data_IF_105563948129
#
_entry.id   IF_105563948129
#
_cell.length_a   1.000
_cell.length_b   1.000
_cell.length_c   1.000
_cell.angle_alpha   90.00
_cell.angle_beta   90.00
_cell.angle_gamma   90.00
#
_symmetry.space_group_name_H-M   'P 1'
#
loop_
_entity.id
_entity.type
_entity.pdbx_description
1 polymer ?
#
# COMPACT_ATOMS: atom_id res chain seq x y z
N UNK A 1 -9.20 -3.68 -20.88
CA UNK A 1 -9.16 -4.87 -21.09
C UNK A 1 -9.45 -5.93 -19.95
N UNK A 2 -9.37 -5.65 -18.78
CA UNK A 2 -10.11 -6.77 -17.53
C UNK A 2 -11.82 -6.14 -17.95
N UNK A 3 -12.54 -5.20 -17.26
CA UNK A 3 -13.28 -4.66 -17.45
C UNK A 3 -14.54 -4.10 -18.16
N UNK A 4 -13.47 -3.48 -19.41
CA UNK A 4 -14.06 -2.80 -20.46
C UNK A 4 -13.38 -3.80 -21.96
N UNK A 5 -13.28 -5.25 -21.94
CA UNK A 5 -12.43 -5.49 -23.15
C UNK A 5 -13.07 -5.04 -24.65
N UNK A 6 -14.50 -4.77 -24.60
CA UNK A 6 -15.20 -4.58 -26.18
C UNK A 6 -15.16 -3.51 -26.48
N UNK A 7 -14.21 -2.61 -25.85
CA UNK A 7 -14.02 -0.46 -26.35
C UNK A 7 -12.86 -0.66 -26.68
N UNK A 8 -11.69 -2.06 -26.76
CA UNK A 8 -10.33 -1.77 -27.21
C UNK A 8 -10.40 -2.08 -28.51
N UNK A 9 -10.02 -0.61 -29.07
CA UNK A 9 -9.57 -1.25 -30.38
C UNK A 9 -8.80 -2.05 -31.06
N UNK A 10 -8.72 -2.45 -32.60
CA UNK A 10 -7.62 -2.90 -32.69
C UNK A 10 -6.14 -2.55 -32.46
N UNK A 11 -6.35 -1.17 -32.88
CA UNK A 11 -4.95 -0.24 -32.93
C UNK A 11 -4.44 -0.37 -31.46
N UNK A 12 -5.45 0.00 -30.73
CA UNK A 12 -4.86 -0.07 -29.18
C UNK A 12 -4.72 -1.41 -28.72
N UNK A 13 -5.15 -2.47 -28.94
CA UNK A 13 -4.86 -3.94 -29.00
C UNK A 13 -3.28 -4.37 -29.66
N UNK A 14 -2.89 -3.63 -30.26
CA UNK A 14 -1.76 -4.05 -30.57
C UNK A 14 -0.65 -2.81 -30.33
N UNK A 15 -1.12 -1.77 -30.01
CA UNK A 15 0.15 -1.29 -28.83
C UNK A 15 0.41 -1.66 -27.60
N UNK A 16 -1.02 -2.28 -26.78
CA UNK A 16 -0.70 -2.86 -25.47
C UNK A 16 -0.06 -3.98 -25.97
N UNK A 17 -0.37 -4.77 -27.06
CA UNK A 17 0.12 -6.22 -26.96
C UNK A 17 1.85 -6.11 -26.83
N UNK A 18 2.22 -4.58 -28.15
CA UNK A 18 3.79 -4.64 -27.98
C UNK A 18 4.69 -4.66 -26.94
N UNK A 19 3.42 -4.35 -25.33
CA UNK A 19 4.52 -4.23 -24.28
C UNK A 19 3.97 -5.48 -23.45
N UNK A 20 2.88 -5.52 -23.37
CA UNK A 20 2.33 -6.82 -22.41
C UNK A 20 1.55 -7.35 -23.17
N UNK A 21 1.50 -8.98 -22.55
CA UNK A 21 0.94 -9.91 -23.86
C UNK A 21 -0.42 -9.62 -23.75
N UNK A 22 -1.35 -9.09 -24.72
CA UNK A 22 -2.90 -8.55 -24.26
C UNK A 22 -3.70 -9.70 -23.86
N UNK A 23 -3.64 -11.41 -24.79
CA UNK A 23 -4.79 -12.07 -24.50
C UNK A 23 -4.51 -12.45 -23.12
N UNK A 24 -3.79 -12.35 -22.51
CA UNK A 24 -3.35 -12.81 -20.71
C UNK A 24 -3.17 -12.02 -19.64
N UNK A 25 -3.82 -10.71 -20.36
CA UNK A 25 -3.61 -9.57 -19.41
C UNK A 25 -4.80 -9.58 -17.86
N UNK A 26 -5.87 -9.97 -18.72
CA UNK A 26 -7.26 -10.37 -17.84
C UNK A 26 -7.21 -11.14 -16.80
N UNK A 27 -6.97 -12.37 -17.45
CA UNK A 27 -6.42 -13.58 -16.85
C UNK A 27 -5.16 -13.54 -15.41
N UNK A 28 -4.38 -12.22 -16.05
CA UNK A 28 -3.24 -12.21 -15.08
C UNK A 28 -3.80 -11.08 -13.45
N UNK A 29 -4.46 -10.61 -14.09
CA UNK A 29 -5.20 -9.54 -13.39
C UNK A 29 -5.43 -9.45 -12.13
N UNK A 30 -4.76 -9.10 -10.88
CA UNK A 30 -5.44 -9.41 -9.59
C UNK A 30 -5.33 -8.13 -8.97
N UNK A 31 -6.54 -7.47 -8.54
CA UNK A 31 -6.76 -6.32 -7.68
C UNK A 31 -5.82 -5.65 -6.57
N UNK A 32 -5.32 -7.21 -6.01
CA UNK A 32 -4.16 -6.50 -4.60
C UNK A 32 -2.75 -6.97 -5.31
N UNK A 33 -2.56 -7.11 -6.49
CA UNK A 33 -1.39 -7.28 -6.42
C UNK A 33 -1.06 -6.93 -8.18
N UNK A 34 0.15 -6.10 -8.38
CA UNK A 34 0.34 -6.01 -9.86
C UNK A 34 1.91 -6.85 -10.18
N UNK A 35 2.30 -7.59 -9.68
CA UNK A 35 3.53 -8.19 -9.84
C UNK A 35 3.02 -9.08 -10.71
N UNK A 36 1.95 -9.99 -11.15
CA UNK A 36 1.26 -10.65 -12.52
C UNK A 36 1.24 -10.33 -13.57
N UNK A 37 1.14 -8.88 -13.88
CA UNK A 37 0.91 -8.10 -14.87
C UNK A 37 2.62 -7.58 -15.27
N UNK A 38 3.13 -7.04 -14.31
CA UNK A 38 4.62 -6.65 -14.38
C UNK A 38 5.08 -7.60 -14.85
N UNK A 39 5.31 -8.78 -14.44
CA UNK A 39 5.89 -9.88 -14.88
C UNK A 39 6.14 -9.99 -16.31
N UNK A 40 5.34 -10.04 -17.19
CA UNK A 40 4.41 -10.43 -18.30
C UNK A 40 5.27 -8.99 -19.23
N UNK A 41 5.97 -8.01 -18.58
CA UNK A 41 6.53 -6.80 -19.24
C UNK A 41 7.76 -7.45 -20.42
N UNK A 42 7.33 -6.88 -21.74
CA UNK A 42 8.60 -7.61 -22.59
C UNK A 42 9.51 -6.53 -22.89
N UNK A 43 10.74 -6.95 -22.17
CA UNK A 43 11.78 -6.36 -22.11
C UNK A 43 12.70 -5.82 -23.69
N UNK A 44 12.07 -6.19 -24.51
CA UNK A 44 12.66 -6.12 -25.85
C UNK A 44 12.21 -4.87 -26.12
N UNK A 45 10.78 -4.53 -25.96
CA UNK A 45 10.19 -3.38 -27.04
C UNK A 45 10.54 -2.32 -27.11
N UNK A 46 10.90 -1.60 -28.06
CA UNK A 46 11.66 -0.77 -28.37
C UNK A 46 10.83 0.70 -27.80
N UNK A 47 11.33 2.08 -27.60
CA UNK A 47 10.84 2.75 -27.22
C UNK A 47 9.94 3.29 -27.94
N UNK A 48 9.78 3.57 -29.13
CA UNK A 48 8.19 4.05 -29.90
C UNK A 48 7.17 2.84 -29.37
N UNK A 49 7.26 1.78 -29.35
CA UNK A 49 6.07 0.86 -28.61
C UNK A 49 5.90 1.23 -27.66
N UNK A 50 6.85 1.35 -26.63
CA UNK A 50 6.36 1.84 -24.94
C UNK A 50 5.28 3.43 -25.01
N UNK A 51 5.91 4.10 -26.06
CA UNK A 51 5.54 5.40 -25.82
C UNK A 51 3.56 5.38 -26.52
N UNK A 52 3.84 4.67 -27.71
CA UNK A 52 2.40 4.44 -28.25
C UNK A 52 1.70 3.37 -27.10
N UNK A 53 2.40 2.57 -26.46
CA UNK A 53 1.51 1.92 -25.02
C UNK A 53 1.38 2.85 -24.16
N UNK A 54 2.25 4.43 -23.85
CA UNK A 54 1.46 4.86 -22.57
C UNK A 54 0.52 5.90 -22.97
N UNK A 55 0.86 6.51 -24.58
CA UNK A 55 -0.51 6.91 -25.02
C UNK A 55 -1.83 6.18 -24.93
N UNK A 56 -1.87 4.88 -25.44
CA UNK A 56 -3.13 4.00 -25.28
C UNK A 56 -3.50 3.76 -23.87
N UNK A 57 -2.78 3.76 -22.91
CA UNK A 57 -3.04 4.04 -21.61
C UNK A 57 -3.67 5.37 -20.91
N UNK A 58 -3.08 6.31 -21.10
CA UNK A 58 -3.51 7.72 -21.03
C UNK A 58 -4.92 8.13 -21.90
N UNK A 59 -5.39 7.43 -23.12
CA UNK A 59 -6.21 7.53 -23.86
C UNK A 59 -7.54 6.51 -22.75
N UNK A 60 -7.43 5.43 -22.47
CA UNK A 60 -8.16 4.43 -21.53
C UNK A 60 -8.41 5.15 -20.47
N UNK A 61 -7.22 5.66 -19.68
CA UNK A 61 -7.65 6.82 -18.40
C UNK A 61 -8.35 7.59 -18.41
N UNK A 62 -8.93 8.48 -19.75
CA UNK A 62 -9.36 9.61 -19.92
C UNK A 62 -10.84 8.73 -20.29
N UNK A 63 -11.06 8.13 -20.47
CA UNK A 63 -12.39 7.29 -20.63
C UNK A 63 -13.10 6.83 -19.82
N UNK A 64 -12.05 5.99 -18.62
CA UNK A 64 -12.42 5.00 -17.34
C UNK A 64 -11.80 5.59 -16.56
N UNK A 65 -11.60 6.94 -15.80
CA UNK A 65 -10.72 7.41 -14.57
C UNK A 65 -10.92 6.69 -13.40
N UNK A 66 -12.21 6.18 -13.07
CA UNK A 66 -13.29 5.49 -12.51
C UNK A 66 -12.11 4.20 -12.03
N UNK A 67 -12.05 3.35 -13.42
CA UNK A 67 -11.35 2.10 -13.43
C UNK A 67 -9.90 2.26 -12.64
N UNK A 68 -8.83 3.49 -13.14
CA UNK A 68 -8.01 4.10 -13.11
C UNK A 68 -7.55 3.83 -11.42
N UNK A 69 -8.45 4.79 -10.54
CA UNK A 69 -8.69 5.02 -9.57
C UNK A 69 -9.05 3.94 -8.30
N UNK A 70 -10.07 3.26 -8.75
CA UNK A 70 -10.34 2.09 -8.37
C UNK A 70 -8.76 1.03 -8.20
N UNK A 71 -8.04 0.43 -9.37
CA UNK A 71 -6.62 0.27 -9.59
C UNK A 71 -5.68 0.39 -8.60
N UNK A 72 -5.78 1.87 -8.05
CA UNK A 72 -5.41 2.46 -7.06
C UNK A 72 -5.26 1.76 -5.90
N UNK A 73 -6.61 2.18 -5.59
CA UNK A 73 -6.91 1.94 -4.02
C UNK A 73 -6.99 0.55 -3.84
N UNK A 74 -7.59 -0.46 -4.58
CA UNK A 74 -7.57 -2.24 -4.81
C UNK A 74 -6.27 -2.50 -4.19
N UNK A 75 -5.24 -1.89 -4.95
CA UNK A 75 -3.80 -2.26 -4.82
C UNK A 75 -3.08 -1.55 -3.28
N UNK A 76 -3.68 -0.78 -2.67
CA UNK A 76 -3.17 0.50 -1.80
C UNK A 76 -3.92 -0.06 -0.31
N UNK A 77 -5.17 -0.05 -0.63
CA UNK A 77 -6.30 -0.10 0.45
C UNK A 77 -6.07 -0.30 1.79
N UNK A 78 -5.22 -1.14 1.84
CA UNK A 78 -4.67 -2.42 3.30
C UNK A 78 -4.14 -0.88 4.24
N UNK A 79 -3.51 -0.36 3.43
CA UNK A 79 -2.30 1.08 4.14
C UNK A 79 -3.06 2.23 4.54
N UNK A 80 -4.86 2.31 4.14
CA UNK A 80 -5.74 3.03 4.80
C UNK A 80 -6.69 2.47 5.29
N UNK A 81 -7.02 1.62 5.63
CA UNK A 81 -8.45 0.91 5.86
C UNK A 81 -7.94 -0.13 7.19
N UNK A 82 -8.09 0.09 8.41
CA UNK A 82 -7.81 -0.70 9.23
C UNK A 82 -8.88 -1.74 9.83
N UNK A 83 -8.60 -3.03 8.88
CA UNK A 83 -9.57 -3.57 8.74
C UNK A 83 -9.19 -4.96 9.60
N UNK A 84 -8.54 -5.22 10.28
CA UNK A 84 -7.81 -6.05 11.56
C UNK A 84 -7.16 -7.30 10.22
N UNK A 85 -7.10 -7.17 8.73
CA UNK A 85 -6.47 -8.04 8.06
C UNK A 85 -5.22 -7.50 7.73
N UNK A 86 -4.32 -6.92 7.90
CA UNK A 86 -3.25 -6.64 7.43
C UNK A 86 -2.05 -5.90 8.71
N UNK A 87 -1.87 -7.20 9.85
CA UNK A 87 -1.37 -7.11 11.32
C UNK A 87 0.41 -6.83 10.92
N UNK A 88 0.88 -5.83 11.79
CA UNK A 88 2.10 -5.55 11.67
C UNK A 88 3.51 -6.87 12.02
N UNK A 89 2.99 -8.01 11.62
CA UNK A 89 3.41 -8.94 12.21
C UNK A 89 3.27 -10.08 11.07
N UNK A 90 4.04 -10.96 10.73
CA UNK A 90 3.90 -11.82 9.84
C UNK A 90 3.04 -12.91 11.10
N UNK A 91 1.97 -13.47 10.46
CA UNK A 91 1.23 -14.84 10.77
C UNK A 91 2.07 -15.39 10.84
N UNK A 92 2.73 -16.18 11.28
CA UNK A 92 3.75 -17.51 10.97
C UNK A 92 2.60 -18.95 10.52
N UNK A 93 1.22 -18.98 10.03
CA UNK A 93 0.51 -19.23 9.82
C UNK A 93 0.16 -19.50 8.19
N UNK A 94 0.62 -18.68 7.22
CA UNK A 94 0.61 -18.72 6.08
C UNK A 94 1.69 -20.11 6.13
N UNK A 95 0.63 -20.71 6.41
CA UNK A 95 1.11 -22.28 5.43
C UNK A 95 0.40 -22.37 3.83
N UNK A 96 0.88 -22.20 2.51
CA UNK A 96 1.32 -21.81 1.33
C UNK A 96 1.92 -23.37 0.83
N UNK A 97 1.02 -23.76 -0.04
CA UNK A 97 1.12 -24.91 -0.44
C UNK A 97 2.53 -24.91 -1.43
N UNK A 98 2.56 -23.46 -1.85
CA UNK A 98 3.26 -22.97 -3.09
C UNK A 98 4.78 -22.40 -2.85
N UNK A 99 5.02 -22.08 -1.78
CA UNK A 99 6.29 -22.35 -1.24
C UNK A 99 6.87 -23.49 -0.60
N UNK A 100 7.73 -24.32 -1.45
CA UNK A 100 8.34 -25.13 -1.03
C UNK A 100 9.64 -25.06 -0.43
N UNK A 101 9.43 -25.35 0.90
CA UNK A 101 10.71 -25.37 1.75
C UNK A 101 11.85 -24.24 2.48
N UNK A 102 11.13 -23.22 2.06
CA UNK A 102 11.98 -21.94 3.57
C UNK A 102 11.95 -22.11 4.67
N UNK A 103 10.42 -22.22 5.21
CA UNK A 103 10.46 -21.97 6.37
C UNK A 103 9.35 -23.50 7.32
N UNK A 104 10.15 -24.49 7.60
CA UNK A 104 9.43 -25.44 8.03
C UNK A 104 9.33 -25.27 9.81
N UNK A 105 8.14 -24.12 9.54
CA UNK A 105 7.67 -23.87 11.29
C UNK A 105 6.31 -24.73 11.08
N UNK A 106 6.38 -25.36 12.08
CA UNK A 106 5.68 -26.71 11.94
C UNK A 106 4.97 -25.87 13.58
N UNK A 107 3.67 -25.51 13.31
CA UNK A 107 2.78 -24.93 14.17
C UNK A 107 3.09 -25.83 15.88
N UNK A 108 3.01 -24.98 16.74
CA UNK A 108 3.10 -25.96 17.75
C UNK A 108 1.52 -26.48 18.24
N UNK A 109 0.88 -25.29 17.96
CA UNK A 109 -0.61 -26.02 17.96
C UNK A 109 -1.54 -25.42 16.51
N UNK A 110 -1.57 -26.32 15.62
CA UNK A 110 -2.15 -26.25 14.22
C UNK A 110 -3.69 -25.88 14.11
N UNK A 111 -4.53 -25.87 15.30
CA UNK A 111 -5.55 -25.89 15.66
C UNK A 111 -6.08 -24.70 17.07
N UNK A 112 -5.02 -23.84 17.30
CA UNK A 112 -5.15 -22.90 17.95
C UNK A 112 -4.70 -21.78 16.99
N UNK A 113 -5.13 -20.22 16.94
CA UNK A 113 -5.13 -19.48 16.22
C UNK A 113 -3.96 -18.68 16.89
N UNK A 114 -2.22 -18.45 16.53
CA UNK A 114 -1.44 -18.06 17.61
C UNK A 114 -1.69 -16.64 18.19
N UNK A 115 -1.74 -16.68 19.64
CA UNK A 115 -2.40 -15.69 20.41
C UNK A 115 -2.08 -14.42 19.78
N UNK A 116 -1.04 -13.89 19.22
CA UNK A 116 -1.01 -12.71 17.90
C UNK A 116 -2.27 -12.82 16.98
N UNK A 117 -2.65 -13.67 16.33
CA UNK A 117 -3.75 -13.70 15.67
C UNK A 117 -5.16 -13.48 16.08
N UNK A 118 -5.51 -14.15 17.34
CA UNK A 118 -6.40 -13.87 18.06
C UNK A 118 -6.27 -12.59 18.85
N UNK A 119 -5.26 -11.71 18.94
CA UNK A 119 -5.10 -10.40 19.09
C UNK A 119 -5.88 -9.35 18.21
N UNK A 120 -4.98 -9.80 16.95
CA UNK A 120 -5.44 -9.12 15.58
C UNK A 120 -6.97 -9.10 15.41
N UNK A 121 -7.77 -10.58 15.51
CA UNK A 121 -9.16 -10.13 15.13
C UNK A 121 -9.73 -9.75 16.31
N UNK A 122 -9.34 -9.06 17.52
CA UNK A 122 -10.34 -8.49 18.13
C UNK A 122 -10.77 -6.84 17.74
N UNK A 123 -12.37 -6.42 17.80
CA UNK A 123 -12.54 -5.16 17.49
C UNK A 123 -11.53 -4.28 18.00
N UNK A 124 -11.40 -3.64 18.18
CA UNK A 124 -10.72 -1.85 18.02
C UNK A 124 -9.27 -2.35 18.86
N UNK A 125 -9.22 -3.21 19.41
CA UNK A 125 -7.87 -3.63 20.16
C UNK A 125 -6.83 -4.20 18.79
N UNK A 126 -7.59 -4.98 18.50
CA UNK A 126 -6.57 -5.59 16.94
C UNK A 126 -6.11 -4.48 15.78
N UNK A 127 -7.02 -3.41 15.76
CA UNK A 127 -6.59 -2.06 15.18
C UNK A 127 -5.31 -1.42 15.49
N UNK A 128 -4.85 -2.09 16.51
CA UNK A 128 -3.69 -1.48 17.44
C UNK A 128 -2.12 -2.54 16.78
N UNK A 129 -2.60 -3.86 16.24
CA UNK A 129 -2.01 -4.32 15.93
C UNK A 129 -2.17 -4.44 13.89
N UNK A 130 -2.93 -3.19 13.49
CA UNK A 130 -3.23 -3.20 12.02
C UNK A 130 -2.18 -1.86 10.55
N UNK A 131 -1.61 -2.28 10.18
CA UNK A 131 -1.12 -0.88 9.40
C UNK A 131 -1.34 -0.09 9.41
N UNK A 132 -2.69 -0.39 8.98
CA UNK A 132 -3.93 0.87 8.25
C UNK A 132 -3.70 1.85 9.21
N UNK A 133 -3.94 1.44 10.73
CA UNK A 133 -4.59 2.41 11.88
C UNK A 133 -2.86 3.18 12.05
N UNK A 134 -1.82 2.87 12.07
CA UNK A 134 -0.66 3.72 12.26
C UNK A 134 -0.89 5.01 10.78
N UNK A 135 -0.96 4.07 9.77
CA UNK A 135 -1.18 5.36 8.31
C UNK A 135 -1.93 6.48 9.05
N UNK A 136 -2.85 5.69 9.27
CA UNK A 136 -4.28 7.04 9.60
C UNK A 136 -4.02 8.01 10.80
N UNK A 137 -3.26 7.20 11.86
CA UNK A 137 -2.94 8.25 13.22
C UNK A 137 -1.36 9.26 12.19
N UNK A 138 -0.51 8.44 12.13
CA UNK A 138 0.47 9.52 11.23
C UNK A 138 -0.21 10.45 10.26
N UNK A 139 -1.29 10.72 9.78
CA UNK A 139 -1.81 11.45 8.61
C UNK A 139 -2.84 12.57 10.01
N UNK A 140 -3.52 12.34 10.88
CA UNK A 140 -4.16 12.81 12.13
C UNK A 140 -2.87 13.58 12.41
N UNK A 141 -1.66 13.08 13.01
CA UNK A 141 -0.69 13.82 13.50
C UNK A 141 -0.19 14.86 12.44
N UNK A 142 0.03 14.93 11.14
CA UNK A 142 0.57 15.63 10.53
C UNK A 142 -0.28 16.66 9.53
N UNK A 143 -1.81 16.38 9.98
CA UNK A 143 -3.11 17.52 9.74
C UNK A 143 -2.72 18.24 11.22
N UNK A 144 -2.72 17.80 12.23
CA UNK A 144 -2.87 18.17 13.66
C UNK A 144 -1.75 19.40 13.73
N UNK A 145 -0.64 19.24 13.14
CA UNK A 145 0.60 19.95 13.10
C UNK A 145 0.55 21.26 12.07
N UNK A 146 -0.08 21.03 10.87
CA UNK A 146 -0.35 21.46 9.56
C UNK A 146 -1.21 22.87 10.96
N UNK A 147 -2.58 22.30 10.91
CA UNK A 147 -3.24 23.23 11.68
C UNK A 147 -2.27 23.88 12.80
N UNK A 148 -1.83 23.40 13.71
CA UNK A 148 -0.75 24.45 14.76
C UNK A 148 0.04 25.11 14.19
N UNK A 149 0.50 24.57 13.04
CA UNK A 149 1.75 25.37 12.35
C UNK A 149 3.01 25.35 12.93
N UNK A 150 3.29 23.94 13.55
CA UNK A 150 4.21 23.58 13.86
C UNK A 150 5.32 22.93 13.14
N UNK A 151 6.10 23.50 12.77
CA UNK A 151 6.94 23.91 11.76
C UNK A 151 8.34 22.87 12.25
N UNK A 152 8.66 22.65 13.37
CA UNK A 152 9.58 21.26 13.83
C UNK A 152 8.77 20.25 13.70
N UNK A 153 7.36 19.91 14.18
CA UNK A 153 6.74 18.52 14.11
C UNK A 153 6.57 18.11 12.54
N UNK A 154 6.55 19.18 11.67
CA UNK A 154 6.16 19.16 9.81
C UNK A 154 7.63 18.40 9.33
N UNK A 155 9.09 19.01 10.04
CA UNK A 155 10.45 18.43 9.44
C UNK A 155 10.38 17.04 9.95
N UNK A 156 10.12 17.05 10.91
CA UNK A 156 10.10 15.47 11.25
C UNK A 156 9.26 14.46 10.70
N UNK A 157 8.21 14.90 10.36
CA UNK A 157 7.02 14.35 9.75
C UNK A 157 7.55 13.94 8.50
N UNK A 158 8.25 14.01 8.01
CA UNK A 158 8.92 14.74 6.28
C UNK A 158 9.49 12.73 5.97
N UNK A 159 10.15 12.27 6.45
CA UNK A 159 9.98 10.90 5.90
C UNK A 159 9.10 10.08 5.99
N UNK A 160 8.33 10.29 6.73
CA UNK A 160 6.79 9.53 6.79
C UNK A 160 5.94 10.24 5.99
N UNK A 161 5.63 11.11 5.40
CA UNK A 161 5.27 11.75 4.35
C UNK A 161 5.49 11.22 3.46
N UNK A 162 7.05 11.01 2.86
CA UNK A 162 7.27 10.63 1.80
C UNK A 162 7.21 9.15 1.44
N UNK A 163 6.92 8.24 2.72
CA UNK A 163 6.34 7.24 2.91
C UNK A 163 5.05 6.30 2.75
N UNK A 164 4.18 7.72 3.23
CA UNK A 164 2.74 7.24 2.89
C UNK A 164 2.73 7.71 1.58
N UNK A 165 3.15 8.68 0.90
CA UNK A 165 3.22 9.02 -0.57
C UNK A 165 3.55 7.55 -1.29
N UNK A 166 4.58 7.07 -1.64
CA UNK A 166 4.83 5.95 -1.85
C UNK A 166 3.90 4.66 -1.79
N UNK A 167 3.05 4.78 -0.48
CA UNK A 167 2.30 3.58 -0.44
C UNK A 167 1.34 4.06 -1.45
N UNK A 168 0.57 5.32 -2.07
CA UNK A 168 -0.06 5.03 -3.11
C UNK A 168 0.27 4.42 -4.61
N UNK A 169 1.67 4.86 -4.85
CA UNK A 169 2.55 4.28 -6.33
C UNK A 169 2.97 3.32 -6.44
N UNK A 170 3.67 2.20 -5.13
CA UNK A 170 4.50 1.11 -5.21
C UNK A 170 3.88 0.29 -4.36
N UNK A 171 2.77 -0.30 -4.50
CA UNK A 171 1.99 -1.16 -3.18
C UNK A 171 2.48 -2.70 -4.01
N UNK A 172 2.57 -3.35 -2.74
CA UNK A 172 2.11 -5.02 -2.90
C UNK A 172 1.03 -4.95 -1.84
N UNK A 173 0.07 -4.82 -2.18
CA UNK A 173 -1.42 -4.30 -1.27
C UNK A 173 -1.23 -5.49 0.72
N UNK A 174 -0.96 -4.43 1.06
CA UNK A 174 -0.66 -4.98 2.93
C UNK A 174 0.66 -5.82 3.40
N UNK A 175 1.74 -5.20 2.37
CA UNK A 175 3.27 -5.87 2.74
C UNK A 175 3.89 -4.78 3.67
N UNK A 176 4.11 -5.03 5.38
CA UNK A 176 4.49 -4.37 6.50
C UNK A 176 5.89 -3.72 6.34
N UNK A 177 6.94 -3.76 5.50
CA UNK A 177 7.67 -3.19 5.37
C UNK A 177 7.99 -1.85 5.19
N UNK A 178 6.92 -1.69 4.44
CA UNK A 178 6.49 -0.42 3.50
C UNK A 178 5.87 0.87 4.68
N UNK A 179 5.69 0.20 5.78
CA UNK A 179 4.79 1.06 6.78
C UNK A 179 5.63 1.62 7.98
N UNK A 180 6.93 0.31 7.67
CA UNK A 180 8.27 0.82 8.66
C UNK A 180 8.71 1.91 8.97
N UNK A 181 9.04 3.07 8.15
CA UNK A 181 9.24 4.31 8.39
C UNK A 181 8.18 5.24 8.94
N UNK A 182 7.04 4.91 9.10
CA UNK A 182 5.98 5.42 9.33
C UNK A 182 6.12 5.34 11.09
N UNK A 183 6.17 4.10 11.12
CA UNK A 183 5.91 3.34 12.67
C UNK A 183 6.89 4.18 13.63
N UNK A 184 8.23 3.64 13.12
CA UNK A 184 9.50 4.11 13.94
C UNK A 184 9.37 5.57 14.25
N UNK A 185 9.18 6.71 13.00
CA UNK A 185 9.24 7.79 13.48
C UNK A 185 8.17 8.53 13.96
N UNK A 186 7.03 7.67 14.28
CA UNK A 186 5.52 7.68 15.04
C UNK A 186 5.93 8.52 16.53
N UNK A 187 6.43 7.75 17.16
CA UNK A 187 6.73 7.94 18.73
C UNK A 187 7.30 8.97 18.79
N UNK A 188 8.54 9.91 18.42
CA UNK A 188 8.96 10.97 17.44
C UNK A 188 8.73 11.96 17.47
N UNK A 189 7.54 11.85 16.35
CA UNK A 189 6.79 12.78 16.10
C UNK A 189 5.48 13.02 17.21
N UNK A 190 4.77 11.89 17.83
CA UNK A 190 4.07 11.97 19.05
C UNK A 190 4.67 12.92 20.08
N UNK A 191 5.44 12.99 20.00
CA UNK A 191 6.72 13.38 21.82
C UNK A 191 6.39 14.68 20.89
N UNK A 192 6.79 15.30 19.84
CA UNK A 192 7.09 16.39 19.91
C UNK A 192 5.38 17.39 19.93
N UNK A 193 4.84 16.90 19.16
CA UNK A 193 3.25 17.48 19.12
C UNK A 193 2.73 17.85 20.92
N UNK A 194 2.99 16.47 21.69
CA UNK A 194 2.62 16.43 22.79
C UNK A 194 3.64 17.13 24.43
N UNK A 195 4.51 17.23 23.57
CA UNK A 195 5.79 18.32 24.69
C UNK A 195 5.37 19.74 24.67
N UNK A 196 3.99 20.46 25.35
CA UNK A 196 4.46 21.47 25.05
C UNK A 196 5.39 21.89 26.09
N UNK A 197 5.70 23.37 25.90
CA UNK A 197 6.96 24.41 26.60
C UNK A 197 6.61 24.40 27.96
N UNK A 198 7.40 23.77 28.94
CA UNK A 198 6.92 24.11 30.28
C UNK A 198 7.13 25.99 30.21
N UNK A 199 5.36 26.29 30.36
CA UNK A 199 5.47 27.37 31.37
C UNK A 199 6.54 28.41 32.19
N UNK A 200 7.44 28.85 31.96
CA UNK A 200 8.60 29.45 32.30
C UNK A 200 7.57 30.28 33.68
N UNK A 201 7.66 29.84 34.93
CA UNK A 201 7.13 30.80 35.76
C UNK A 201 7.57 32.08 35.80
N UNK A 202 7.04 33.26 35.41
CA UNK A 202 6.78 34.28 35.58
C UNK A 202 7.44 35.14 36.81
N UNK A 203 8.66 35.38 36.77
CA UNK A 203 9.50 36.41 37.70
C UNK A 203 8.84 37.19 38.27
N UNK A 204 8.02 37.18 39.38
CA UNK A 204 7.44 38.57 39.96
C UNK A 204 8.26 39.75 39.65
#
# INVERSE_FOLDING_TARGET
VHDHPEEVTDAERKAIDAVLPFDSLATAYQPALQDPVKFMYRRDCTAEQRNAYYAVWWEMAKKHPSAYVAAVWDCCDAYFHPSGRYPLFFVAHSWSPDVPNLFHLQAAFPNAPCGMAAFASLPLVGWMADMGFYVLLFLSFFFWALWKRDRAALLVAQPCLWAAAVLWVAPANGEFRYVLPILWNLPLLAALIFSKPTCAPSSS
#
